data_IF_326055960945
#
_entry.id   IF_326055960945
#
_cell.length_a   1.000
_cell.length_b   1.000
_cell.length_c   1.000
_cell.angle_alpha   90.00
_cell.angle_beta   90.00
_cell.angle_gamma   90.00
#
_symmetry.space_group_name_H-M   'P 1'
#
loop_
_entity.id
_entity.type
_entity.pdbx_description
1 polymer ?
#
# COMPACT_ATOMS: atom_id res chain seq x y z
N UNK A 1 6.61 0.76 19.60
CA UNK A 1 6.93 0.67 18.12
C UNK A 1 6.16 0.33 17.22
N UNK A 2 5.82 1.64 16.50
CA UNK A 2 4.90 1.37 15.48
C UNK A 2 4.94 0.43 14.12
N UNK A 3 3.82 -0.59 13.64
CA UNK A 3 3.67 -1.23 12.94
C UNK A 3 2.71 -0.91 11.82
N UNK A 4 3.50 -0.50 10.26
CA UNK A 4 2.52 -0.11 9.51
C UNK A 4 1.91 -1.72 9.10
N UNK A 5 0.06 -1.29 8.72
CA UNK A 5 -0.77 -2.09 8.48
C UNK A 5 -1.71 -1.23 7.18
N UNK A 6 -1.66 -2.24 6.17
CA UNK A 6 -2.04 -1.93 4.65
C UNK A 6 -3.31 -2.60 4.48
N UNK A 7 -4.22 -2.04 3.64
CA UNK A 7 -5.14 -2.35 3.10
C UNK A 7 -5.10 -2.05 1.38
N UNK A 8 -4.11 -2.33 1.08
CA UNK A 8 -3.60 -2.42 -0.53
C UNK A 8 -4.29 -3.70 -1.26
N UNK A 9 -4.08 -4.82 -0.81
CA UNK A 9 -4.38 -6.21 -1.32
C UNK A 9 -5.82 -5.82 -1.30
N UNK A 10 -6.29 -5.54 -0.26
CA UNK A 10 -8.28 -5.57 -0.37
C UNK A 10 -8.44 -4.72 -1.45
N UNK A 11 -8.13 -3.50 -1.56
CA UNK A 11 -8.71 -2.81 -2.60
C UNK A 11 -8.30 -3.12 -3.78
N UNK A 12 -7.21 -3.37 -3.68
CA UNK A 12 -6.46 -4.01 -4.93
C UNK A 12 -7.70 -5.28 -5.90
N UNK A 13 -7.61 -6.17 -5.06
CA UNK A 13 -8.97 -6.98 -5.36
C UNK A 13 -10.14 -6.58 -5.56
N UNK A 14 -10.64 -5.56 -4.88
CA UNK A 14 -12.09 -5.27 -5.44
C UNK A 14 -11.89 -4.62 -6.98
N UNK A 15 -11.11 -4.14 -7.05
CA UNK A 15 -10.76 -3.57 -8.77
C UNK A 15 -10.11 -4.28 -9.35
N UNK A 16 -10.00 -6.24 -9.31
CA UNK A 16 -9.76 -6.84 -10.18
C UNK A 16 -8.45 -6.55 -10.79
N UNK A 17 -7.71 -5.88 -10.05
CA UNK A 17 -6.46 -5.22 -10.02
C UNK A 17 -4.90 -6.35 -10.19
N UNK A 18 -3.82 -6.49 -10.44
CA UNK A 18 -2.97 -7.67 -10.08
C UNK A 18 -1.65 -7.05 -9.71
N UNK A 19 -1.04 -7.07 -9.16
CA UNK A 19 0.36 -6.48 -8.58
C UNK A 19 1.26 -5.28 -9.36
N UNK A 20 1.30 -6.26 -10.47
CA UNK A 20 2.07 -5.69 -11.35
C UNK A 20 1.22 -4.60 -12.45
N UNK A 21 0.03 -4.78 -12.23
CA UNK A 21 -1.33 -3.48 -12.57
C UNK A 21 -0.86 -2.58 -11.99
N UNK A 22 -0.87 -2.65 -10.63
CA UNK A 22 -0.49 -1.77 -9.87
C UNK A 22 0.76 -0.86 -9.85
N UNK A 23 1.68 -1.54 -9.88
CA UNK A 23 3.16 -1.34 -9.51
C UNK A 23 3.58 -0.48 -11.30
N UNK A 24 2.58 -0.73 -11.98
CA UNK A 24 2.89 -0.03 -13.52
C UNK A 24 2.29 1.78 -13.22
N UNK A 25 1.27 1.14 -12.57
CA UNK A 25 0.48 2.88 -12.48
C UNK A 25 0.67 3.60 -11.56
N UNK A 26 1.29 3.36 -10.40
CA UNK A 26 2.48 4.33 -9.19
C UNK A 26 4.01 4.18 -9.50
N UNK A 27 4.40 3.55 -10.92
CA UNK A 27 5.90 3.54 -11.42
C UNK A 27 6.99 3.30 -10.17
N UNK A 28 6.87 2.04 -9.96
CA UNK A 28 7.16 1.10 -8.90
C UNK A 28 7.53 -0.12 -9.18
N UNK A 29 8.74 -0.97 -9.44
CA UNK A 29 8.77 -2.30 -9.53
C UNK A 29 7.73 -3.65 -8.54
N UNK A 30 7.05 -4.64 -9.30
CA UNK A 30 6.18 -5.29 -9.01
C UNK A 30 6.78 -5.40 -7.25
N UNK A 31 7.95 -5.89 -6.73
CA UNK A 31 8.66 -6.60 -5.77
C UNK A 31 8.16 -5.52 -4.58
N UNK A 32 8.16 -4.01 -5.08
CA UNK A 32 7.75 -2.71 -4.26
C UNK A 32 6.52 -2.67 -3.83
N UNK A 33 5.11 -3.58 -4.32
CA UNK A 33 4.52 -3.58 -3.94
C UNK A 33 3.69 -4.87 -3.04
N UNK A 34 4.74 -6.17 -3.97
CA UNK A 34 4.46 -7.11 -2.69
C UNK A 34 5.47 -7.04 -1.33
N UNK A 35 6.17 -6.37 -1.34
CA UNK A 35 6.81 -6.15 0.11
C UNK A 35 5.78 -4.83 1.10
N UNK A 36 5.33 -3.87 0.16
CA UNK A 36 4.40 -3.43 0.88
C UNK A 36 2.72 -4.00 1.60
N UNK A 37 2.14 -4.71 0.86
CA UNK A 37 1.38 -5.96 0.87
C UNK A 37 2.00 -6.74 2.22
N UNK A 38 3.19 -6.79 1.97
CA UNK A 38 3.42 -7.88 3.30
C UNK A 38 3.67 -7.28 4.49
N UNK A 39 3.96 -5.80 4.42
CA UNK A 39 3.79 -5.11 5.42
C UNK A 39 5.23 -4.63 5.94
N UNK A 40 6.56 -4.71 5.28
CA UNK A 40 8.01 -5.21 5.03
C UNK A 40 8.50 -4.11 5.29
N UNK A 41 7.95 -2.68 4.58
CA UNK A 41 8.84 -1.62 4.58
C UNK A 41 7.85 -0.28 4.42
N UNK A 42 7.81 0.85 5.20
CA UNK A 42 6.59 1.90 5.38
C UNK A 42 7.40 2.81 3.49
N UNK A 43 6.50 2.73 2.78
CA UNK A 43 6.14 3.73 1.76
C UNK A 43 6.78 5.28 1.93
N UNK A 44 7.03 5.69 0.84
CA UNK A 44 7.27 6.95 0.36
C UNK A 44 6.01 7.78 0.43
N UNK A 45 5.97 8.82 0.97
CA UNK A 45 4.72 9.80 1.43
C UNK A 45 4.20 9.75 -0.55
N UNK A 46 5.32 10.36 -1.45
CA UNK A 46 4.69 10.36 -2.63
C UNK A 46 4.37 8.88 -3.05
N UNK A 47 4.92 7.85 -2.82
CA UNK A 47 4.24 6.59 -3.35
C UNK A 47 2.88 5.76 -2.79
N UNK A 48 2.94 6.74 -1.29
CA UNK A 48 1.32 6.36 -0.85
C UNK A 48 0.50 7.32 -0.98
N UNK A 49 0.83 8.04 -1.12
CA UNK A 49 -0.24 9.05 -2.36
C UNK A 49 -0.60 8.72 -3.69
N UNK A 50 0.01 8.17 -4.30
CA UNK A 50 -0.33 8.03 -5.55
C UNK A 50 -1.17 6.86 -5.31
N UNK A 51 -0.71 5.59 -5.01
CA UNK A 51 -1.72 4.58 -4.50
C UNK A 51 -3.29 5.13 -4.06
N UNK A 52 -2.66 6.10 -2.89
CA UNK A 52 -4.26 6.61 -2.40
C UNK A 52 -5.05 7.13 -4.01
N UNK A 53 -5.12 7.45 -4.88
CA UNK A 53 -5.21 8.39 -5.91
C UNK A 53 -5.89 7.12 -7.32
N UNK A 54 -5.01 6.20 -7.32
CA UNK A 54 -5.47 4.78 -7.81
C UNK A 54 -6.73 4.25 -7.35
N UNK A 55 -6.70 3.94 -6.03
CA UNK A 55 -7.64 3.69 -5.53
C UNK A 55 -8.91 4.50 -5.44
N UNK A 56 -8.65 5.62 -5.39
CA UNK A 56 -9.85 6.63 -4.77
C UNK A 56 -10.39 6.60 -3.14
N UNK A 57 -9.36 6.47 -2.60
CA UNK A 57 -9.27 6.41 -1.13
C UNK A 57 -8.35 7.45 -0.36
N UNK A 58 -8.28 7.59 1.05
CA UNK A 58 -7.31 8.30 1.30
C UNK A 58 -6.20 7.72 1.82
N UNK A 59 -5.03 8.01 2.55
CA UNK A 59 -3.92 7.27 2.53
C UNK A 59 -3.85 6.62 3.54
N UNK A 60 -4.90 7.09 5.05
CA UNK A 60 -5.40 6.59 6.11
C UNK A 60 -6.07 5.64 6.03
N UNK A 61 -6.95 5.59 5.20
CA UNK A 61 -7.60 4.42 4.63
C UNK A 61 -6.85 3.34 4.07
N UNK A 62 -5.78 3.44 3.57
CA UNK A 62 -5.38 2.56 2.95
C UNK A 62 -3.71 1.90 4.20
N UNK A 63 -3.59 2.93 4.71
CA UNK A 63 -2.18 2.69 5.74
C UNK A 63 -2.37 3.43 6.94
N UNK A 64 -2.29 2.11 7.94
CA UNK A 64 -2.16 2.57 9.02
C UNK A 64 -1.14 2.38 10.20
N UNK A 65 -1.10 2.99 11.13
CA UNK A 65 0.32 2.69 12.11
C UNK A 65 -0.24 2.49 13.68
N UNK A 66 -0.29 1.20 14.34
CA UNK A 66 -0.58 0.68 15.33
C UNK A 66 0.73 0.40 16.38
N UNK A 67 0.38 0.46 17.34
CA UNK A 67 1.46 0.39 18.51
C UNK A 67 1.57 -1.07 19.05
N UNK A 68 3.00 -1.20 19.38
CA UNK A 68 3.09 -2.76 19.19
C UNK A 68 3.67 -2.37 21.02
N UNK A 69 3.08 -2.73 22.05
CA UNK A 69 3.42 -2.46 23.17
C UNK A 69 4.35 -3.45 23.97
N UNK A 70 4.36 -4.45 23.07
CA UNK A 70 5.19 -5.67 23.46
C UNK A 70 6.84 -5.48 24.04
#
# INVERSE_FOLDING_TARGET
>A
MAILKTKIREFRKELNMKQDELAKLVKVRRETIVHLENEKYNPSLKLAMDIAKVFGKSVEEIFKFIEDDS
#
